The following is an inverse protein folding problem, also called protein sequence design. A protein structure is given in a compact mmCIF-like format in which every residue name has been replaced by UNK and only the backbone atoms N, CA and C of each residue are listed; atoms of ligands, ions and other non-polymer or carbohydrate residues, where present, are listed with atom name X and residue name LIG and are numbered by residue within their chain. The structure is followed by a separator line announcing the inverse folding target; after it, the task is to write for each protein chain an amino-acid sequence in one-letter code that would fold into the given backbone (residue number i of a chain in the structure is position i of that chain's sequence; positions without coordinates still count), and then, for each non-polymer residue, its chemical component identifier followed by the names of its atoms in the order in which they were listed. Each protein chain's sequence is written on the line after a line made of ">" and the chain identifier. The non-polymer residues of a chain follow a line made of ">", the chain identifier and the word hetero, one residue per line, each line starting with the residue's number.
data_IF_995384109027
#
_entry.id   IF_995384109027
#
_cell.length_a   1.000
_cell.length_b   1.000
_cell.length_c   1.000
_cell.angle_alpha   90.00
_cell.angle_beta   90.00
_cell.angle_gamma   90.00
#
_symmetry.space_group_name_H-M   'P 1'
#
loop_
_entity.id
_entity.type
_entity.pdbx_description
1 polymer ?
#
# COMPACT_ATOMS: atom_id res chain seq x y z
N UNK A 1 22.44 -8.15 21.24
CA UNK A 1 23.22 -7.37 22.02
C UNK A 1 24.54 -7.04 21.49
N UNK A 2 24.99 -7.76 19.86
CA UNK A 2 26.15 -7.52 19.44
C UNK A 2 26.19 -5.90 18.50
N UNK A 3 25.36 -4.91 18.33
CA UNK A 3 24.99 -4.15 17.55
C UNK A 3 25.56 -3.21 18.41
N UNK A 4 25.25 -2.75 19.77
CA UNK A 4 26.24 -1.87 20.79
C UNK A 4 27.71 -2.01 20.29
N UNK A 5 27.98 -3.08 21.24
CA UNK A 5 29.54 -3.28 21.23
C UNK A 5 30.25 -3.13 20.28
N UNK A 6 29.77 -3.57 18.87
CA UNK A 6 30.35 -3.53 17.31
C UNK A 6 30.48 -1.60 17.73
N UNK A 7 29.24 -0.89 17.24
CA UNK A 7 29.52 0.25 17.38
C UNK A 7 30.38 1.25 18.36
N UNK A 8 30.39 0.63 19.68
CA UNK A 8 31.14 1.36 20.70
C UNK A 8 33.35 0.79 20.40
N UNK A 9 33.15 -0.19 19.42
CA UNK A 9 34.20 -0.65 18.98
C UNK A 9 34.88 0.01 18.09
N UNK A 10 33.95 0.36 16.82
CA UNK A 10 34.46 0.71 15.48
C UNK A 10 34.22 1.90 15.17
N UNK A 11 33.54 2.76 16.24
CA UNK A 11 33.06 4.46 15.87
C UNK A 11 32.06 4.35 14.70
N UNK A 12 31.53 3.34 14.00
CA UNK A 12 30.87 3.28 12.56
C UNK A 12 29.69 3.28 13.83
N UNK A 13 28.04 4.42 13.13
CA UNK A 13 27.16 4.53 13.63
C UNK A 13 26.14 3.67 12.93
N UNK A 14 25.17 3.50 13.75
CA UNK A 14 23.62 2.30 13.32
C UNK A 14 23.16 2.77 13.20
N UNK A 15 21.76 2.57 12.56
CA UNK A 15 20.81 2.69 12.61
C UNK A 15 19.66 1.58 12.05
N UNK A 16 18.68 1.14 13.03
CA UNK A 16 17.78 -0.19 12.70
C UNK A 16 16.50 -0.09 13.30
N UNK A 17 15.32 -0.70 13.03
CA UNK A 17 14.38 -0.65 13.27
C UNK A 17 13.90 -1.73 13.83
N UNK A 18 13.32 -2.08 15.48
CA UNK A 18 12.87 -3.07 15.82
C UNK A 18 11.89 -2.84 16.68
N UNK A 19 11.02 -4.13 16.99
CA UNK A 19 9.70 -4.50 17.79
C UNK A 19 10.03 -5.17 19.14
N UNK A 20 9.57 -4.05 19.96
CA UNK A 20 9.71 -4.39 21.38
C UNK A 20 8.61 -5.33 22.21
N UNK A 21 8.26 -6.52 21.95
CA UNK A 21 7.05 -7.53 22.58
C UNK A 21 6.63 -6.44 23.76
N UNK A 22 7.74 -6.68 24.92
CA UNK A 22 7.09 -6.62 26.04
C UNK A 22 6.62 -4.89 26.37
N UNK A 23 6.49 -4.40 25.62
CA UNK A 23 6.17 -2.77 25.27
C UNK A 23 5.10 -2.76 23.93
N UNK A 24 4.97 -3.52 23.39
CA UNK A 24 4.25 -3.40 22.18
C UNK A 24 4.81 -2.44 21.14
N UNK A 25 5.58 -2.02 20.85
CA UNK A 25 6.16 -1.16 20.38
C UNK A 25 6.89 -1.00 19.47
N UNK A 26 7.01 -0.49 18.38
CA UNK A 26 8.07 -0.33 17.14
C UNK A 26 9.21 1.30 17.65
N UNK A 27 10.15 0.73 17.63
CA UNK A 27 11.62 1.51 17.88
C UNK A 27 12.39 1.84 16.70
N UNK A 28 12.73 3.05 16.13
CA UNK A 28 13.99 3.33 15.28
C UNK A 28 14.89 4.03 16.25
N UNK A 29 16.06 3.11 16.21
CA UNK A 29 17.29 3.12 17.67
C UNK A 29 18.41 3.60 16.85
N UNK A 30 18.73 4.79 16.88
CA UNK A 30 20.00 5.05 16.10
C UNK A 30 21.68 5.46 17.08
N UNK A 31 22.55 4.35 17.34
CA UNK A 31 24.02 4.38 17.35
C UNK A 31 24.77 4.67 17.32
N UNK A 32 25.42 5.56 17.70
CA UNK A 32 27.08 6.09 17.65
C UNK A 32 27.95 6.02 18.49
N UNK A 33 29.02 6.22 18.47
CA UNK A 33 30.23 6.04 19.59
C UNK A 33 31.11 7.65 19.56
N UNK A 34 30.33 8.32 20.77
CA UNK A 34 31.11 9.57 20.58
C UNK A 34 32.62 9.54 20.97
N UNK A 35 33.26 8.47 21.91
CA UNK A 35 34.68 7.99 21.88
C UNK A 35 34.20 6.16 22.04
N UNK A 36 35.87 5.58 21.83
CA UNK A 36 35.98 4.40 21.71
C UNK A 36 35.81 3.60 23.04
N UNK A 37 35.20 2.65 23.51
CA UNK A 37 34.27 1.88 24.12
C UNK A 37 32.99 2.49 24.91
N UNK A 38 32.62 3.27 24.64
CA UNK A 38 31.47 4.47 24.83
C UNK A 38 30.42 4.19 23.49
N UNK A 39 28.75 4.10 23.82
CA UNK A 39 27.72 4.45 22.84
C UNK A 39 26.53 5.46 23.29
N UNK A 40 26.03 6.13 22.52
CA UNK A 40 24.93 6.48 22.42
C UNK A 40 23.94 6.25 21.95
N UNK A 41 22.15 5.64 22.13
CA UNK A 41 21.62 4.93 21.65
C UNK A 41 20.29 5.89 21.90
N UNK A 42 20.08 6.22 20.90
CA UNK A 42 18.52 7.41 20.69
C UNK A 42 17.44 6.07 20.20
N UNK A 43 16.25 6.09 20.94
CA UNK A 43 15.34 5.46 20.76
C UNK A 43 14.14 6.44 20.53
N UNK A 44 13.91 6.11 18.85
CA UNK A 44 12.51 7.03 18.35
C UNK A 44 11.10 5.85 18.28
N UNK A 45 10.13 6.25 18.98
CA UNK A 45 8.80 5.79 18.99
C UNK A 45 8.26 5.69 17.29
N UNK A 46 8.30 4.72 16.96
CA UNK A 46 7.55 4.83 15.13
C UNK A 46 6.30 4.30 15.51
N UNK A 47 5.80 3.81 16.14
CA UNK A 47 4.83 2.63 16.79
C UNK A 47 3.36 3.65 15.65
N UNK A 48 2.96 4.80 15.91
CA UNK A 48 1.83 5.44 15.54
C UNK A 48 2.10 5.52 13.96
N UNK A 49 3.13 6.08 13.49
CA UNK A 49 3.52 5.91 11.71
C UNK A 49 3.26 4.28 11.27
N UNK A 50 3.78 3.72 11.86
CA UNK A 50 4.06 2.28 10.90
C UNK A 50 2.34 1.51 10.91
N UNK A 51 1.52 1.76 12.47
CA UNK A 51 -0.13 1.83 11.91
C UNK A 51 -0.52 2.42 11.24
N UNK A 52 -0.37 3.76 11.26
CA UNK A 52 -1.16 4.63 10.21
C UNK A 52 -0.96 4.28 8.74
N UNK A 53 0.40 4.08 8.70
CA UNK A 53 0.95 3.89 7.28
C UNK A 53 0.21 2.16 6.86
N UNK A 54 -0.06 1.35 7.31
CA UNK A 54 -0.43 -0.01 7.82
C UNK A 54 -1.89 0.31 7.07
N UNK A 55 -2.67 0.97 7.78
CA UNK A 55 -4.29 1.28 7.85
C UNK A 55 -4.13 1.78 6.35
N UNK A 56 -3.32 2.75 6.05
CA UNK A 56 -3.43 3.42 4.80
C UNK A 56 -3.65 2.04 3.34
N UNK A 57 -2.61 1.57 3.63
CA UNK A 57 -1.87 0.39 2.70
C UNK A 57 -3.52 -0.46 2.63
N UNK A 58 -4.31 -0.68 3.72
CA UNK A 58 -5.50 -1.38 3.64
C UNK A 58 -6.36 -1.12 3.30
N UNK A 59 -6.76 0.23 3.48
CA UNK A 59 -7.60 0.74 2.74
C UNK A 59 -7.12 0.96 1.30
N UNK A 60 -6.37 1.55 0.96
CA UNK A 60 -6.03 1.48 -0.70
C UNK A 60 -6.40 -0.10 -1.33
N UNK A 61 -5.77 -1.06 -0.77
CA UNK A 61 -5.91 -2.54 -1.02
C UNK A 61 -7.50 -2.89 -1.38
N UNK A 62 -8.12 -2.45 -0.54
CA UNK A 62 -10.03 -2.63 -0.38
C UNK A 62 -10.56 -1.71 -1.42
N UNK A 63 -9.93 -0.71 -1.39
CA UNK A 63 -10.61 0.26 -3.02
C UNK A 63 -10.25 -0.20 -3.67
N UNK A 64 -8.93 -0.86 -4.06
CA UNK A 64 -8.52 -1.66 -5.64
C UNK A 64 -9.20 -2.58 -5.53
N UNK A 65 -9.81 -3.40 -4.16
CA UNK A 65 -10.36 -4.50 -4.69
C UNK A 65 -11.89 -4.36 -5.00
N UNK A 66 -12.53 -3.28 -4.60
CA UNK A 66 -13.72 -2.83 -5.04
C UNK A 66 -13.85 -2.27 -6.44
N UNK A 67 -12.96 -1.19 -6.92
CA UNK A 67 -12.83 -0.89 -8.36
C UNK A 67 -12.43 -1.77 -9.26
N UNK A 68 -11.96 -3.04 -8.97
CA UNK A 68 -11.68 -3.89 -9.88
C UNK A 68 -13.50 -4.79 -10.47
N UNK A 69 -13.80 -4.84 -9.04
CA UNK A 69 -15.00 -5.52 -8.85
C UNK A 69 -15.94 -4.88 -9.77
N UNK A 70 -16.31 -3.37 -9.34
CA UNK A 70 -17.27 -2.63 -10.08
C UNK A 70 -16.66 -2.38 -11.70
N UNK A 71 -15.84 -1.93 -11.74
CA UNK A 71 -15.05 -2.01 -13.20
C UNK A 71 -15.73 -3.23 -14.26
N UNK A 72 -15.49 -4.91 -13.79
CA UNK A 72 -15.27 -5.39 -14.33
C UNK A 72 -17.13 -5.55 -14.41
N UNK A 73 -17.95 -5.39 -13.65
CA UNK A 73 -19.43 -5.42 -13.92
C UNK A 73 -19.88 -4.14 -14.58
N UNK A 74 -19.81 -3.12 -14.62
CA UNK A 74 -19.83 -2.26 -15.66
C UNK A 74 -19.40 -2.55 -17.03
N UNK A 75 -18.02 -2.97 -17.21
CA UNK A 75 -17.62 -3.43 -18.52
C UNK A 75 -17.91 -4.52 -18.66
N UNK A 76 -19.18 -5.90 -17.95
CA UNK A 76 -19.85 -6.59 -18.64
C UNK A 76 -21.09 -6.22 -18.76
N UNK A 77 -21.53 -4.83 -18.34
CA UNK A 77 -23.16 -4.63 -18.45
C UNK A 77 -22.76 -3.84 -20.10
N UNK A 78 -21.70 -2.84 -20.13
CA UNK A 78 -21.59 -2.52 -21.43
C UNK A 78 -21.47 -3.27 -22.53
N UNK A 79 -20.91 -4.47 -22.93
CA UNK A 79 -20.95 -5.25 -23.65
C UNK A 79 -21.98 -6.22 -24.01
N UNK A 80 -22.86 -6.51 -23.07
CA UNK A 80 -24.32 -6.94 -22.97
C UNK A 80 -25.37 -6.29 -23.30
N UNK A 81 -25.13 -4.70 -23.42
CA UNK A 81 -26.03 -3.89 -24.09
C UNK A 81 -25.86 -3.37 -25.74
N UNK A 82 -24.42 -3.96 -25.72
CA UNK A 82 -24.16 -4.02 -27.03
C UNK A 82 -24.49 -4.46 -27.88
N UNK A 83 -24.26 -5.92 -27.11
CA UNK A 83 -25.00 -7.41 -28.27
C UNK A 83 -26.24 -7.41 -28.28
N UNK A 84 -27.07 -7.01 -26.99
CA UNK A 84 -28.45 -6.72 -27.48
C UNK A 84 -28.55 -5.79 -28.72
N UNK A 85 -28.10 -4.83 -28.57
CA UNK A 85 -28.16 -3.53 -29.69
C UNK A 85 -28.17 -4.32 -30.96
N UNK A 86 -27.08 -5.29 -31.67
CA UNK A 86 -26.76 -5.93 -32.31
C UNK A 86 -27.89 -6.44 -32.91
N UNK A 87 -28.16 -7.95 -32.15
CA UNK A 87 -29.14 -8.43 -32.00
C UNK A 87 -30.59 -8.10 -32.96
N UNK A 88 -30.80 -6.77 -31.83
CA UNK A 88 -32.21 -6.35 -32.73
C UNK A 88 -31.81 -5.36 -33.70
N UNK A 89 -30.85 -4.77 -34.34
CA UNK A 89 -30.50 -4.63 -35.82
C UNK A 89 -30.79 -5.70 -37.03
N UNK A 90 -30.14 -7.03 -36.68
CA UNK A 90 -29.91 -8.21 -36.86
C UNK A 90 -31.71 -8.40 -37.38
N UNK A 91 -32.60 -8.14 -36.18
CA UNK A 91 -33.85 -8.71 -36.33
C UNK A 91 -34.77 -7.54 -36.64
N UNK A 92 -34.23 -6.46 -37.75
CA UNK A 92 -34.55 -5.45 -37.89
C UNK A 92 -34.74 -4.46 -37.69
N UNK A 93 -35.28 -4.00 -36.17
CA UNK A 93 -35.43 -3.72 -35.07
C UNK A 93 -34.54 -2.45 -34.87
N UNK A 94 -34.71 -1.46 -34.05
CA UNK A 94 -34.10 0.24 -33.65
C UNK A 94 -33.16 -0.35 -32.43
N UNK A 95 -32.17 -0.27 -32.33
CA UNK A 95 -30.92 -0.20 -30.87
C UNK A 95 -32.04 0.09 -29.48
N UNK A 96 -31.45 -0.60 -28.71
CA UNK A 96 -32.73 -0.58 -27.57
C UNK A 96 -31.58 0.53 -26.79
N UNK A 97 -30.53 0.54 -26.52
CA UNK A 97 -29.37 1.10 -25.60
C UNK A 97 -28.19 2.57 -26.13
N UNK A 98 -28.21 3.30 -25.78
CA UNK A 98 -27.41 4.40 -26.20
C UNK A 98 -26.11 4.06 -25.68
N UNK A 99 -25.13 3.60 -26.17
CA UNK A 99 -23.44 3.17 -25.53
C UNK A 99 -22.92 4.62 -25.57
N UNK A 100 -21.85 4.91 -24.59
CA UNK A 100 -21.00 5.84 -24.58
C UNK A 100 -19.90 6.03 -26.02
N UNK A 101 -19.92 6.74 -26.59
CA UNK A 101 -18.62 6.93 -27.28
C UNK A 101 -17.08 7.00 -27.25
N UNK A 102 -16.63 5.99 -27.36
CA UNK A 102 -15.41 5.40 -26.75
C UNK A 102 -14.58 7.09 -26.55
N UNK A 103 -13.93 7.10 -25.33
CA UNK A 103 -12.98 8.33 -25.46
C UNK A 103 -12.15 7.94 -26.09
N UNK A 104 -11.94 8.87 -27.58
CA UNK A 104 -11.08 8.94 -28.16
C UNK A 104 -9.56 9.36 -27.73
N UNK A 105 -8.55 8.19 -27.88
CA UNK A 105 -7.21 8.20 -27.53
C UNK A 105 -6.52 9.50 -27.91
#
# INVERSE_FOLDING_TARGET
>A
MLTYSRVAESGNPETFETFVESLNMWFNISVYSPEKGYFVAIFDVITDRKKTDKKLHEQLEELQRWYSVSIDREQRSIELKKEINQLLIEQGKSPKYSLPEKPED
#
